data_IF_210199466994
#
_entry.id   IF_210199466994
#
_cell.length_a   1.000
_cell.length_b   1.000
_cell.length_c   1.000
_cell.angle_alpha   90.00
_cell.angle_beta   90.00
_cell.angle_gamma   90.00
#
_symmetry.space_group_name_H-M   'P 1'
#
loop_
_entity.id
_entity.type
_entity.pdbx_description
1 polymer ?
#
# COMPACT_ATOMS: atom_id res chain seq x y z
N UNK A 1 -11.40 -4.56 0.83
CA UNK A 1 -11.25 -3.66 1.40
C UNK A 1 -10.87 -2.28 0.48
N UNK A 2 -11.09 -0.87 1.00
CA UNK A 2 -10.14 0.47 0.09
C UNK A 2 -10.36 1.26 1.38
N UNK A 3 -9.25 1.58 1.24
CA UNK A 3 -8.21 3.12 1.89
C UNK A 3 -8.20 3.68 0.60
N UNK A 4 -8.63 5.39 1.48
CA UNK A 4 -7.92 6.19 0.24
C UNK A 4 -7.80 7.28 1.45
N UNK A 5 -6.93 8.12 0.86
CA UNK A 5 -6.75 9.78 1.45
C UNK A 5 -6.67 10.71 0.59
N UNK A 6 -6.49 12.13 1.04
CA UNK A 6 -6.56 13.08 -0.01
C UNK A 6 -5.18 14.16 0.07
N UNK A 7 -4.34 13.47 0.66
CA UNK A 7 -3.15 13.72 0.22
C UNK A 7 -2.68 14.24 -1.19
N UNK A 8 -1.20 14.84 -1.39
CA UNK A 8 -0.71 14.64 -2.64
C UNK A 8 -0.55 13.64 -3.22
N UNK A 9 -0.90 11.98 -2.95
CA UNK A 9 -0.77 11.17 -3.46
C UNK A 9 0.31 10.20 -3.88
N UNK A 10 0.50 9.32 -4.91
CA UNK A 10 2.24 8.77 -5.43
C UNK A 10 2.54 8.93 -6.62
N UNK A 11 3.53 9.06 -7.14
CA UNK A 11 3.80 8.96 -8.55
C UNK A 11 3.75 7.72 -8.98
N UNK A 12 3.50 7.62 -10.09
CA UNK A 12 3.17 6.44 -11.23
C UNK A 12 4.47 5.34 -11.20
N UNK A 13 5.73 5.70 -11.27
CA UNK A 13 6.29 5.00 -11.10
C UNK A 13 7.06 4.39 -10.01
N UNK A 14 6.70 4.98 -8.42
CA UNK A 14 6.67 4.57 -7.21
C UNK A 14 5.83 3.68 -6.86
N UNK A 15 4.56 3.11 -7.71
CA UNK A 15 3.98 2.56 -7.26
C UNK A 15 4.23 1.36 -7.00
N UNK A 16 4.90 0.40 -7.88
CA UNK A 16 5.69 -0.76 -7.61
C UNK A 16 6.65 -1.19 -6.75
N UNK A 17 6.88 0.03 -6.72
CA UNK A 17 8.20 -0.13 -5.09
C UNK A 17 8.00 0.28 -3.76
N UNK A 18 6.55 1.77 -3.87
CA UNK A 18 6.52 1.62 -2.03
C UNK A 18 6.16 0.55 -1.57
N UNK A 19 5.93 -0.34 -1.67
CA UNK A 19 5.29 -1.23 -0.81
C UNK A 19 6.87 -2.63 -0.45
N UNK A 20 8.25 -2.11 -1.22
CA UNK A 20 9.37 -2.80 -1.10
C UNK A 20 9.96 -2.13 0.82
N UNK A 21 10.55 -2.83 1.30
CA UNK A 21 11.16 -2.38 2.94
C UNK A 21 12.37 -1.73 2.40
N UNK A 22 12.22 -0.55 3.28
CA UNK A 22 13.04 0.66 3.14
C UNK A 22 13.02 2.06 2.15
N UNK A 23 11.50 1.77 1.56
CA UNK A 23 11.57 2.83 0.36
C UNK A 23 10.62 3.47 0.77
N UNK A 24 10.71 5.21 0.95
CA UNK A 24 10.24 5.82 1.19
C UNK A 24 9.72 6.74 -0.36
N UNK A 25 8.52 7.56 -0.45
CA UNK A 25 7.91 8.40 -0.86
C UNK A 25 9.14 10.01 -0.75
N UNK A 26 9.84 10.58 -1.68
CA UNK A 26 10.47 11.52 -1.87
C UNK A 26 10.18 12.38 -0.73
N UNK A 27 9.35 12.49 -1.24
CA UNK A 27 8.19 13.64 -0.51
C UNK A 27 8.27 13.84 1.22
N UNK A 28 8.02 13.11 1.66
CA UNK A 28 8.35 12.03 3.08
C UNK A 28 9.51 12.58 3.65
N UNK A 29 10.77 12.77 3.03
CA UNK A 29 11.72 12.52 3.87
C UNK A 29 11.92 13.07 5.06
N UNK A 30 11.42 14.50 5.31
CA UNK A 30 11.28 14.78 6.65
C UNK A 30 10.45 14.23 7.18
N UNK A 31 9.28 13.33 7.28
CA UNK A 31 8.57 12.74 8.07
C UNK A 31 9.43 12.04 8.96
N UNK A 32 9.37 11.72 10.32
CA UNK A 32 9.83 10.34 10.88
C UNK A 32 9.19 9.00 10.60
N UNK A 33 10.01 8.22 10.09
CA UNK A 33 9.85 6.29 9.26
C UNK A 33 10.72 5.94 8.76
N UNK A 34 10.63 4.78 8.60
CA UNK A 34 11.59 3.96 7.85
C UNK A 34 11.62 3.12 6.91
N UNK A 35 10.30 3.57 6.20
CA UNK A 35 9.48 2.85 5.23
C UNK A 35 9.09 1.64 5.51
N UNK A 36 8.76 0.61 6.48
CA UNK A 36 7.91 -0.23 6.48
C UNK A 36 6.75 -0.59 6.43
N UNK A 37 6.22 0.12 6.84
CA UNK A 37 4.90 -0.03 7.15
C UNK A 37 4.19 -0.74 5.74
N UNK A 38 4.48 -0.34 4.13
CA UNK A 38 3.17 -0.85 3.43
C UNK A 38 4.02 -2.60 3.03
N UNK A 39 4.98 -2.08 3.42
CA UNK A 39 6.17 -3.68 3.66
C UNK A 39 5.66 -4.97 4.36
N UNK A 40 5.22 -4.60 5.42
CA UNK A 40 4.53 -4.78 6.70
C UNK A 40 2.91 -5.65 5.73
N UNK A 41 2.28 -4.51 5.64
CA UNK A 41 1.09 -5.11 5.23
C UNK A 41 1.09 -5.96 4.01
N UNK A 42 1.80 -5.54 3.06
CA UNK A 42 2.00 -6.67 1.82
C UNK A 42 2.46 -8.02 2.34
N UNK A 43 3.56 -8.34 3.25
CA UNK A 43 3.92 -8.96 4.11
C UNK A 43 2.37 -10.23 4.90
N UNK A 44 1.66 -9.21 5.51
CA UNK A 44 0.16 -9.78 6.56
C UNK A 44 -0.90 -10.21 5.39
N UNK A 45 -1.25 -9.41 4.01
CA UNK A 45 -1.74 -9.68 3.29
C UNK A 45 -1.60 -11.20 2.09
N UNK A 46 -0.11 -11.03 1.92
CA UNK A 46 0.43 -12.08 1.35
C UNK A 46 -0.08 -13.23 2.18
N UNK A 47 0.31 -13.59 3.05
CA UNK A 47 0.52 -14.49 4.12
C UNK A 47 -1.34 -14.90 3.98
N UNK A 48 -2.27 -14.08 4.39
CA UNK A 48 -3.57 -14.33 4.70
C UNK A 48 -3.81 -14.73 3.23
N UNK A 49 -3.46 -14.86 2.25
CA UNK A 49 -4.06 -15.42 0.53
C UNK A 49 -4.74 -14.20 0.31
N UNK A 50 -4.20 -12.81 0.86
CA UNK A 50 -4.92 -11.31 -0.09
C UNK A 50 -4.56 -10.86 -1.10
N UNK A 51 -4.54 -10.04 -1.91
CA UNK A 51 -4.14 -9.40 -2.59
C UNK A 51 -4.06 -8.08 -2.71
N UNK A 52 -3.10 -7.34 -2.73
CA UNK A 52 -2.81 -5.95 -2.65
C UNK A 52 -2.57 -5.43 -3.70
N UNK A 53 -3.59 -4.43 -3.74
CA UNK A 53 -3.54 -3.61 -4.90
C UNK A 53 -3.05 -1.40 -4.72
N UNK A 54 -2.59 -1.12 -5.32
CA UNK A 54 -2.33 0.18 -5.31
C UNK A 54 -2.68 0.99 -6.50
N UNK A 55 -4.35 1.42 -6.88
CA UNK A 55 -4.82 2.01 -8.30
C UNK A 55 -4.55 2.89 -8.04
N UNK A 56 -4.61 3.71 -9.40
CA UNK A 56 -4.93 5.16 -9.36
C UNK A 56 -5.50 5.98 -8.41
N UNK A 57 -5.62 6.82 -8.29
CA UNK A 57 -6.34 7.45 -7.51
C UNK A 57 -6.60 9.43 -8.15
N UNK A 58 -7.49 9.83 -8.37
CA UNK A 58 -7.71 11.58 -8.73
C UNK A 58 -7.17 12.40 -7.95
N UNK A 59 -7.01 12.05 -6.59
CA UNK A 59 -6.23 12.54 -5.30
C UNK A 59 -6.22 11.47 -4.36
N UNK A 60 -4.71 11.95 -3.44
CA UNK A 60 -4.11 11.13 -2.73
C UNK A 60 -4.07 10.23 -2.78
N UNK A 61 -3.77 9.11 -2.08
CA UNK A 61 -3.04 7.65 -2.38
C UNK A 61 -4.51 6.20 -1.57
N UNK A 62 -4.20 5.53 -2.50
CA UNK A 62 -5.91 4.82 -2.50
C UNK A 62 -4.53 3.15 -2.58
N UNK A 63 -5.44 2.11 -1.56
CA UNK A 63 -5.03 1.09 -1.46
C UNK A 63 -6.09 -0.21 -1.18
N UNK A 64 -5.63 -0.74 -2.25
CA UNK A 64 -7.09 -2.15 -2.12
C UNK A 64 -6.52 -3.39 -1.48
N UNK A 65 -6.93 -4.42 -0.70
CA UNK A 65 -6.88 -5.32 -0.28
C UNK A 65 -7.80 -6.53 -0.30
N UNK A 66 -8.06 -7.41 -1.18
CA UNK A 66 -8.78 -8.06 -1.48
C UNK A 66 -8.40 -9.66 -1.05
N UNK A 67 -9.45 -9.97 -0.31
CA UNK A 67 -9.25 -11.41 0.77
C UNK A 67 -9.54 -12.26 -0.32
N UNK A 68 -9.54 -13.78 -0.45
CA UNK A 68 -10.27 -15.10 -0.27
C UNK A 68 -11.51 -14.70 0.32
N UNK A 69 -12.36 -15.78 0.07
CA UNK A 69 -13.72 -16.06 0.43
C UNK A 69 -13.49 -16.98 1.61
N UNK A 70 -13.82 -16.84 2.60
CA UNK A 70 -13.54 -17.49 3.40
C UNK A 70 -14.84 -19.01 3.13
N UNK A 71 -14.10 -20.40 3.00
CA UNK A 71 -14.94 -21.54 3.02
C UNK A 71 -15.92 -21.58 4.30
N UNK A 72 -16.69 -22.18 3.67
CA UNK A 72 -17.46 -22.66 4.73
C UNK A 72 -17.56 -23.95 4.12
N UNK A 73 -17.02 -24.79 5.05
CA UNK A 73 -17.12 -26.70 5.15
C UNK A 73 -18.01 -26.93 5.95
#
# INVERSE_FOLDING_TARGET
MTLADTGPGLPEAQRAEITRRFVRAERNRDVAGYGLGLALVRAIATRHGAKLTLPASEKGFRIEIAWPKLSRD
#
